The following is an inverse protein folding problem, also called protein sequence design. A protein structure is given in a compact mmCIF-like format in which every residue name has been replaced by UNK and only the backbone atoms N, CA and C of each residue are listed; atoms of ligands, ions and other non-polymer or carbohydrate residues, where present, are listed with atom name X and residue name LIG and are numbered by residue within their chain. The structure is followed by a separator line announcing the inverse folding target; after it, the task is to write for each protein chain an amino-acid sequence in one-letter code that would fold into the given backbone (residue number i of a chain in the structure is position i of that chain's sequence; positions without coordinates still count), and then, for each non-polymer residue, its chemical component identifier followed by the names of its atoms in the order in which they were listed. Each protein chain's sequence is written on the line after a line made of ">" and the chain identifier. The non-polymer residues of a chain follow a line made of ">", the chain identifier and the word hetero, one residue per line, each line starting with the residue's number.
data_IF_655641155184
#
_entry.id   IF_655641155184
#
_cell.length_a   1.000
_cell.length_b   1.000
_cell.length_c   1.000
_cell.angle_alpha   90.00
_cell.angle_beta   90.00
_cell.angle_gamma   90.00
#
_symmetry.space_group_name_H-M   'P 1'
#
loop_
_entity.id
_entity.type
_entity.pdbx_description
1 polymer ?
#
# COMPACT_ATOMS: atom_id res chain seq x y z
N UNK A 1 4.35 -11.28 10.10
CA UNK A 1 4.55 -10.78 10.78
C UNK A 1 3.35 -10.05 10.95
N UNK A 2 2.86 -10.66 12.17
CA UNK A 2 1.70 -10.28 13.19
C UNK A 2 1.81 -8.73 13.85
N UNK A 3 1.54 -7.41 13.43
CA UNK A 3 1.31 -6.83 14.40
C UNK A 3 0.10 -6.59 15.45
N UNK A 4 0.17 -7.50 16.24
CA UNK A 4 -0.75 -7.12 17.30
C UNK A 4 -1.19 -5.85 17.82
N UNK A 5 -1.83 -5.39 17.33
CA UNK A 5 -2.23 -3.63 18.10
C UNK A 5 -3.30 -4.54 19.13
N UNK A 6 -2.51 -4.38 20.43
CA UNK A 6 -3.02 -4.80 21.65
C UNK A 6 -4.55 -4.32 21.44
N UNK A 7 -5.42 -5.17 21.66
CA UNK A 7 -7.19 -4.62 21.56
C UNK A 7 -7.63 -4.66 23.14
N UNK A 8 -7.03 -3.34 23.77
CA UNK A 8 -7.35 -3.45 24.98
C UNK A 8 -8.96 -3.05 25.18
N UNK A 9 -9.90 -4.23 25.21
CA UNK A 9 -10.96 -3.94 25.42
C UNK A 9 -11.47 -3.42 26.71
N UNK A 10 -11.50 -2.40 26.81
CA UNK A 10 -12.32 -1.58 27.79
C UNK A 10 -13.46 -0.38 27.37
N UNK A 11 -14.36 -0.52 27.99
CA UNK A 11 -15.50 -0.20 27.16
C UNK A 11 -15.69 1.50 27.22
N UNK A 12 -14.90 2.22 27.26
CA UNK A 12 -14.83 3.55 26.98
C UNK A 12 -14.37 4.26 25.65
N UNK A 13 -15.62 4.89 25.15
CA UNK A 13 -15.86 5.20 24.09
C UNK A 13 -15.01 6.36 23.97
N UNK A 14 -14.37 7.12 24.64
CA UNK A 14 -14.01 8.06 24.44
C UNK A 14 -13.28 8.52 23.50
N UNK A 15 -13.77 9.83 22.51
CA UNK A 15 -12.33 10.08 21.68
C UNK A 15 -11.41 10.18 21.77
N UNK A 16 -10.79 10.50 20.49
CA UNK A 16 -8.83 11.12 20.89
C UNK A 16 -9.09 12.43 21.27
N UNK A 17 -8.82 12.71 22.15
CA UNK A 17 -8.41 14.33 22.66
C UNK A 17 -7.44 14.90 22.37
N UNK A 18 -6.99 16.03 21.48
CA UNK A 18 -6.16 16.49 20.73
C UNK A 18 -5.86 18.43 21.21
N UNK A 19 -5.65 18.52 22.45
CA UNK A 19 -5.62 19.62 22.93
C UNK A 19 -7.32 19.91 23.15
N UNK A 20 -7.64 20.68 23.06
CA UNK A 20 -9.49 20.80 23.47
C UNK A 20 -10.05 20.32 22.23
N UNK A 21 -9.53 19.99 21.57
CA UNK A 21 -10.42 19.00 20.41
C UNK A 21 -10.58 17.51 20.48
N UNK A 22 -11.92 17.49 20.03
CA UNK A 22 -12.36 16.22 20.56
C UNK A 22 -11.79 15.71 18.49
N UNK A 23 -11.52 14.37 18.85
CA UNK A 23 -11.43 13.80 16.91
C UNK A 23 -12.11 12.62 17.02
N UNK A 24 -13.27 12.63 15.80
CA UNK A 24 -13.95 11.16 15.78
C UNK A 24 -13.35 10.39 15.62
N UNK A 25 -13.43 9.01 16.32
CA UNK A 25 -12.88 7.82 15.78
C UNK A 25 -13.10 7.40 14.28
N UNK A 26 -12.32 6.90 13.88
CA UNK A 26 -12.55 6.51 12.17
C UNK A 26 -12.30 5.12 12.51
N UNK A 27 -13.32 4.16 11.54
CA UNK A 27 -12.93 2.53 11.02
C UNK A 27 -12.08 2.64 10.57
N UNK A 28 -11.71 2.97 9.42
CA UNK A 28 -10.30 3.37 8.29
C UNK A 28 -9.48 4.58 8.45
N UNK A 29 -8.23 4.33 8.98
CA UNK A 29 -7.50 5.65 8.73
C UNK A 29 -6.32 5.49 7.76
N UNK A 30 -5.64 6.38 6.74
CA UNK A 30 -4.68 6.76 6.30
C UNK A 30 -3.24 7.09 6.59
N UNK A 31 -2.49 5.88 7.08
CA UNK A 31 -1.08 6.25 7.65
C UNK A 31 0.39 6.34 6.34
N UNK A 32 0.91 6.94 6.24
CA UNK A 32 2.27 6.91 5.38
C UNK A 32 1.84 6.23 4.56
N UNK A 33 0.54 6.16 3.54
CA UNK A 33 0.19 4.73 2.63
C UNK A 33 -0.49 3.79 2.50
N UNK A 34 -0.71 3.55 3.88
CA UNK A 34 -1.02 2.05 4.37
C UNK A 34 -2.55 2.24 5.10
N UNK A 35 -3.53 1.69 4.96
CA UNK A 35 -4.76 1.65 5.93
C UNK A 35 -4.94 1.21 6.94
N UNK A 36 -4.98 1.28 7.92
CA UNK A 36 -5.41 0.70 9.20
C UNK A 36 -6.67 0.82 9.54
N UNK A 37 -7.17 -0.48 9.79
CA UNK A 37 -8.63 -0.82 10.13
C UNK A 37 -8.73 -0.95 12.01
N UNK A 38 -10.02 -0.47 12.17
CA UNK A 38 -9.88 -0.26 14.07
C UNK A 38 -10.06 -1.73 14.37
N UNK A 39 -10.55 -3.11 13.39
CA UNK A 39 -10.42 -4.55 13.75
C UNK A 39 -9.00 -5.15 13.78
N UNK A 40 -8.01 -4.08 13.62
CA UNK A 40 -6.99 -4.50 13.10
C UNK A 40 -6.65 -5.40 12.01
N UNK A 41 -7.36 -5.59 11.09
CA UNK A 41 -7.70 -6.25 9.65
C UNK A 41 -6.80 -5.69 8.53
N UNK A 42 -5.87 -6.59 8.25
CA UNK A 42 -4.93 -5.77 6.97
C UNK A 42 -5.74 -5.51 5.40
N UNK A 43 -6.45 -6.49 5.34
CA UNK A 43 -7.00 -7.02 3.82
C UNK A 43 -7.37 -5.84 2.84
N UNK A 44 -7.95 -4.48 3.63
CA UNK A 44 -8.09 -3.35 3.18
C UNK A 44 -6.98 -2.76 2.78
N UNK A 45 -5.58 -2.92 3.27
CA UNK A 45 -4.87 -2.34 2.90
C UNK A 45 -3.86 -3.37 1.63
N UNK A 46 -3.72 -4.69 2.02
CA UNK A 46 -3.16 -5.43 1.28
C UNK A 46 -4.32 -5.48 -0.34
N UNK A 47 -5.70 -5.06 -0.32
CA UNK A 47 -6.28 -5.31 -1.33
C UNK A 47 -5.98 -3.63 -1.98
N UNK A 48 -5.75 -2.83 -1.28
CA UNK A 48 -5.68 -1.35 -1.98
C UNK A 48 -4.58 -1.61 -2.98
N UNK A 49 -3.01 -2.17 -1.69
CA UNK A 49 -1.84 -2.29 -2.61
C UNK A 49 -1.71 -2.75 -3.91
N UNK A 50 -2.41 -4.04 -3.92
CA UNK A 50 -2.48 -4.99 -4.61
C UNK A 50 -3.16 -4.85 -6.39
N UNK A 51 -4.22 -3.79 -6.10
CA UNK A 51 -4.59 -3.01 -6.93
C UNK A 51 -3.97 -2.39 -7.92
N UNK A 52 -3.18 -1.34 -6.64
CA UNK A 52 -2.62 -0.31 -6.83
C UNK A 52 -1.41 -0.85 -8.08
N UNK A 53 -0.97 -1.73 -7.48
CA UNK A 53 0.50 -2.79 -7.95
C UNK A 53 0.09 -3.21 -9.49
N UNK A 54 -1.41 -3.57 -9.58
CA UNK A 54 -1.49 -4.65 -10.84
C UNK A 54 -2.10 -3.21 -11.92
N UNK A 55 -2.57 -1.94 -11.28
CA UNK A 55 -2.43 -1.63 -12.43
C UNK A 55 -1.56 -0.48 -12.92
N UNK A 56 -0.49 -0.84 -12.20
CA UNK A 56 0.67 -0.17 -12.46
C UNK A 56 1.50 -1.11 -13.58
N UNK A 57 1.18 -2.38 -13.32
CA UNK A 57 1.81 -3.82 -14.02
C UNK A 57 0.80 -3.29 -15.22
N UNK A 58 -0.54 -3.45 -15.79
CA UNK A 58 -0.91 -3.00 -16.66
C UNK A 58 -0.65 -2.38 -17.73
N UNK A 59 0.24 -0.85 -16.78
CA UNK A 59 0.73 0.23 -17.84
C UNK A 59 2.00 -0.16 -18.41
N UNK A 60 2.69 -0.50 -17.62
CA UNK A 60 4.00 -1.25 -18.09
C UNK A 60 4.04 -2.54 -18.93
N UNK A 61 3.00 -3.16 -19.02
CA UNK A 61 3.27 -4.99 -19.95
C UNK A 61 2.66 -4.30 -21.28
N UNK A 62 2.38 -2.90 -21.18
CA UNK A 62 1.91 -2.72 -22.60
C UNK A 62 3.09 -2.00 -23.30
N UNK A 63 3.99 -1.58 -22.16
CA UNK A 63 5.51 -0.93 -23.65
C UNK A 63 6.52 -2.38 -23.01
N UNK A 64 6.38 -3.18 -22.75
CA UNK A 64 7.33 -4.21 -22.35
C UNK A 64 6.80 -5.63 -23.74
N UNK A 65 5.48 -5.81 -23.33
CA UNK A 65 5.13 -6.97 -24.46
C UNK A 65 4.50 -6.06 -25.49
N UNK A 66 4.41 -4.70 -26.01
CA UNK A 66 4.37 -4.41 -27.54
C UNK A 66 5.21 -4.80 -28.39
N UNK A 67 5.31 -5.56 -29.64
CA UNK A 67 6.25 -5.81 -30.93
C UNK A 67 6.29 -4.98 -30.92
N UNK A 68 5.76 -3.47 -31.19
CA UNK A 68 6.36 -2.39 -31.96
C UNK A 68 7.32 -1.63 -30.84
N UNK A 69 7.58 -1.75 -30.02
CA UNK A 69 8.39 -1.02 -28.84
C UNK A 69 9.74 -1.31 -29.17
N UNK A 70 10.31 -0.22 -29.54
CA UNK A 70 11.85 -0.89 -29.87
C UNK A 70 12.70 -1.50 -28.31
N UNK A 71 13.57 -2.54 -28.11
CA UNK A 71 14.43 -3.25 -27.42
C UNK A 71 15.20 -2.26 -26.83
N UNK A 72 15.87 -1.13 -27.25
CA UNK A 72 16.56 -0.36 -26.83
C UNK A 72 15.44 0.58 -25.27
N UNK A 73 14.22 0.92 -25.72
CA UNK A 73 13.14 1.27 -24.53
C UNK A 73 12.69 0.63 -23.98
N UNK A 74 12.74 -0.17 -24.43
CA UNK A 74 12.12 -1.99 -23.14
C UNK A 74 13.55 -1.95 -22.02
N UNK A 75 15.07 -1.79 -22.24
CA UNK A 75 15.99 -2.06 -21.85
C UNK A 75 15.82 -0.70 -20.52
N UNK A 76 15.87 0.45 -21.39
CA UNK A 76 15.58 1.08 -20.67
C UNK A 76 14.65 1.15 -18.89
N UNK A 77 13.11 1.20 -19.73
CA UNK A 77 12.48 0.66 -18.91
C UNK A 77 12.36 -0.05 -17.78
N UNK A 78 12.98 -1.21 -18.14
CA UNK A 78 13.80 -2.45 -17.30
C UNK A 78 14.42 -2.08 -16.58
N UNK A 79 15.50 -1.08 -16.42
CA UNK A 79 16.52 -0.97 -15.58
C UNK A 79 15.82 0.47 -15.01
N UNK A 80 14.75 1.09 -15.45
CA UNK A 80 14.37 2.31 -14.40
C UNK A 80 12.89 2.19 -13.57
N UNK A 81 12.44 1.40 -14.01
CA UNK A 81 11.58 1.28 -13.31
C UNK A 81 11.46 -0.45 -12.64
N UNK A 82 11.41 -1.61 -13.32
CA UNK A 82 11.20 -2.76 -12.98
C UNK A 82 12.01 -3.37 -12.43
N UNK A 83 13.13 -3.32 -12.63
CA UNK A 83 14.63 -3.39 -12.10
C UNK A 83 14.30 -2.93 -10.10
N UNK A 84 14.11 -1.60 -9.69
CA UNK A 84 14.01 -0.93 -8.59
C UNK A 84 13.32 -1.54 -7.97
N UNK A 85 12.07 -1.97 -8.92
CA UNK A 85 10.49 -2.72 -8.01
C UNK A 85 10.90 -4.24 -7.60
N UNK A 86 11.53 -4.69 -8.40
CA UNK A 86 11.95 -5.84 -7.94
C UNK A 86 13.46 -6.25 -6.92
N UNK A 87 13.80 -5.13 -6.98
CA UNK A 87 15.41 -5.32 -5.38
C UNK A 87 14.46 -5.25 -4.31
N UNK A 88 12.97 -4.27 -4.29
CA UNK A 88 12.88 -3.62 -3.09
C UNK A 88 12.49 -5.25 -2.66
N UNK A 89 10.95 -5.95 -3.45
CA UNK A 89 10.89 -7.59 -3.10
C UNK A 89 11.93 -8.13 -2.72
N UNK A 90 12.94 -8.16 -2.72
CA UNK A 90 14.13 -9.07 -2.77
C UNK A 90 14.37 -8.48 -1.41
N UNK A 91 14.75 -7.94 -0.59
CA UNK A 91 15.00 -7.78 0.82
C UNK A 91 14.07 -8.40 1.32
N UNK A 92 14.11 -9.58 2.06
CA UNK A 92 13.90 -10.16 3.51
C UNK A 92 14.22 -9.35 4.95
#
# INVERSE_FOLDING_TARGET
>A
MECKFSANGGQNELGVRIGDQEIPKSDRFRYIGSILQKNGELDGDLNHRIQAEWMKWKSASGVLCDCRMPLKLKGKFYRTTIRPAMLYGTKC
#
